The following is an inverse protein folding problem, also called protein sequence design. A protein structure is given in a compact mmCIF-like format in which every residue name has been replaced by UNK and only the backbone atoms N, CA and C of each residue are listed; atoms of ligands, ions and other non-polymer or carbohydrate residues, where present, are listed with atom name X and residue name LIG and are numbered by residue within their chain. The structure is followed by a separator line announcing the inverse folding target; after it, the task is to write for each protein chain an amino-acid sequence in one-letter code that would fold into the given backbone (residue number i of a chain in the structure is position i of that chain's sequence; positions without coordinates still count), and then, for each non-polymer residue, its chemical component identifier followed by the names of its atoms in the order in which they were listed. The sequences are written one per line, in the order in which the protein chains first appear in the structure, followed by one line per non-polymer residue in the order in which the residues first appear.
data_IF_437820703536
#
_entry.id   IF_437820703536
#
_cell.length_a   1.000
_cell.length_b   1.000
_cell.length_c   1.000
_cell.angle_alpha   90.00
_cell.angle_beta   90.00
_cell.angle_gamma   90.00
#
_symmetry.space_group_name_H-M   'P 1'
#
loop_
_entity.id
_entity.type
_entity.pdbx_description
1 polymer ?
#
# COMPACT_ATOMS: atom_id res chain seq x y z
N UNK A 1 14.25 50.59 24.93
CA UNK A 1 12.82 49.69 23.74
C UNK A 1 12.59 48.23 23.53
N UNK A 2 11.81 47.92 24.62
CA UNK A 2 11.09 46.46 24.97
C UNK A 2 10.34 46.18 23.39
N UNK A 3 10.63 45.56 22.42
CA UNK A 3 10.35 44.31 21.33
C UNK A 3 9.05 43.88 22.39
N UNK A 4 8.03 43.89 22.31
CA UNK A 4 6.70 42.62 21.90
C UNK A 4 6.40 42.06 21.31
N UNK A 5 6.46 40.95 21.55
CA UNK A 5 6.15 39.56 21.10
C UNK A 5 5.08 39.73 20.50
N UNK A 6 4.61 39.20 18.86
CA UNK A 6 3.49 39.31 18.85
C UNK A 6 2.36 38.28 19.47
N UNK A 7 0.98 38.81 19.46
CA UNK A 7 0.54 37.89 20.54
C UNK A 7 -0.13 36.87 19.94
N UNK A 8 0.19 35.61 19.79
CA UNK A 8 -0.83 34.59 18.85
C UNK A 8 -2.53 34.79 19.68
N UNK A 9 -3.00 35.32 18.27
CA UNK A 9 -4.37 35.05 18.52
C UNK A 9 -4.99 33.82 18.89
N UNK A 10 -5.57 34.04 20.22
CA UNK A 10 -6.45 32.83 21.21
C UNK A 10 -7.62 32.27 20.10
N UNK A 11 -7.43 31.45 19.84
CA UNK A 11 -8.76 30.83 18.95
C UNK A 11 -9.66 30.40 19.73
N UNK A 12 -10.87 30.78 20.12
CA UNK A 12 -12.55 30.98 20.60
C UNK A 12 -12.55 28.80 20.32
N UNK A 13 -13.17 28.70 21.73
CA UNK A 13 -13.80 27.17 21.97
C UNK A 13 -14.35 26.40 20.89
N UNK A 14 -15.17 27.69 19.96
CA UNK A 14 -16.14 27.15 19.22
C UNK A 14 -15.12 27.15 17.78
N UNK A 15 -14.47 27.98 17.53
CA UNK A 15 -13.14 27.98 16.28
C UNK A 15 -12.18 26.06 16.43
N UNK A 16 -11.79 26.22 17.83
CA UNK A 16 -11.33 24.93 18.13
C UNK A 16 -11.92 23.68 17.76
N UNK A 17 -13.13 23.42 18.53
CA UNK A 17 -14.12 22.56 18.13
C UNK A 17 -14.01 22.67 16.88
N UNK A 18 -14.43 23.42 15.61
CA UNK A 18 -14.32 23.36 14.49
C UNK A 18 -13.40 22.53 13.61
N UNK A 19 -12.38 23.16 14.05
CA UNK A 19 -11.17 22.60 13.63
C UNK A 19 -10.60 21.16 14.15
N UNK A 20 -10.91 20.79 15.07
CA UNK A 20 -11.37 19.28 15.55
C UNK A 20 -12.27 18.60 14.70
N UNK A 21 -13.48 19.05 14.06
CA UNK A 21 -14.15 18.14 13.53
C UNK A 21 -13.79 18.44 12.48
N UNK A 22 -12.86 19.25 11.41
CA UNK A 22 -12.09 19.20 10.45
C UNK A 22 -11.30 17.93 10.47
N UNK A 23 -10.34 18.00 11.17
CA UNK A 23 -9.08 17.19 11.55
C UNK A 23 -9.58 15.48 11.16
N UNK A 24 -10.75 15.35 12.06
CA UNK A 24 -11.33 14.01 12.39
C UNK A 24 -12.29 13.51 11.03
N UNK A 25 -12.66 14.62 10.41
CA UNK A 25 -13.71 14.62 9.11
C UNK A 25 -12.50 14.49 7.67
N UNK A 26 -11.13 15.22 8.13
CA UNK A 26 -10.13 14.20 6.97
C UNK A 26 -9.72 13.02 7.33
N UNK A 27 -9.50 12.29 8.18
CA UNK A 27 -8.90 11.48 8.87
C UNK A 27 -10.30 10.08 8.20
N UNK A 28 -11.27 10.56 8.47
CA UNK A 28 -13.01 9.91 7.67
C UNK A 28 -12.64 9.51 6.27
N UNK A 29 -12.58 10.66 5.59
CA UNK A 29 -12.63 10.61 4.39
C UNK A 29 -11.07 10.23 4.02
N UNK A 30 -9.77 9.98 4.53
CA UNK A 30 -9.00 9.63 3.64
C UNK A 30 -8.68 7.81 3.64
N UNK A 31 -9.56 7.46 5.38
CA UNK A 31 -9.37 6.10 5.46
C UNK A 31 -10.42 5.74 4.76
N UNK A 32 -11.78 6.25 4.40
CA UNK A 32 -12.73 5.84 3.37
C UNK A 32 -12.24 5.54 1.81
N UNK A 33 -11.19 6.83 1.16
CA UNK A 33 -10.50 6.90 0.21
C UNK A 33 -9.43 5.31 0.08
N UNK A 34 -9.45 4.92 1.04
CA UNK A 34 -8.11 4.25 1.48
C UNK A 34 -9.07 2.80 1.22
N UNK A 35 -9.91 2.66 1.98
CA UNK A 35 -10.58 1.73 1.58
C UNK A 35 -11.23 1.20 0.53
N UNK A 36 -11.56 2.42 -0.28
CA UNK A 36 -12.22 2.21 -1.69
C UNK A 36 -11.35 2.00 -2.43
N UNK A 37 -10.11 2.15 -2.40
CA UNK A 37 -9.15 1.98 -3.17
C UNK A 37 -8.62 0.67 -3.46
N UNK A 38 -9.00 0.07 -1.78
CA UNK A 38 -8.31 -1.28 -1.64
C UNK A 38 -9.43 -2.63 -2.50
N UNK A 39 -10.79 -2.11 -2.38
CA UNK A 39 -11.30 -3.03 -3.09
C UNK A 39 -11.33 -3.38 -4.53
N UNK A 40 -11.49 -4.66 -4.69
CA UNK A 40 -11.44 -5.01 -6.02
C UNK A 40 -12.51 -4.31 -6.79
N UNK A 41 -12.33 -4.06 -8.01
CA UNK A 41 -13.29 -3.42 -9.04
C UNK A 41 -13.94 -4.29 -9.83
N UNK A 42 -15.39 -4.13 -9.53
CA UNK A 42 -16.36 -5.18 -10.28
C UNK A 42 -16.02 -4.95 -11.90
N UNK A 43 -15.35 -3.85 -12.45
CA UNK A 43 -14.68 -4.30 -14.22
C UNK A 43 -13.84 -3.92 -14.27
N UNK A 44 -13.29 -5.08 -15.42
CA UNK A 44 -12.36 -5.66 -15.88
C UNK A 44 -11.47 -4.60 -17.32
N UNK A 45 -10.07 -4.81 -16.93
CA UNK A 45 -9.53 -4.32 -18.04
C UNK A 45 -9.92 -5.14 -19.69
N UNK A 46 -10.52 -4.24 -20.13
CA UNK A 46 -10.30 -5.07 -21.90
C UNK A 46 -9.20 -6.09 -22.47
N UNK A 47 -7.62 -5.72 -21.67
CA UNK A 47 -6.67 -6.50 -22.00
C UNK A 47 -5.55 -6.21 -21.19
N UNK A 48 -4.91 -6.89 -20.60
CA UNK A 48 -3.89 -7.35 -19.54
C UNK A 48 -2.67 -7.85 -20.23
N UNK A 49 -1.51 -7.16 -20.67
CA UNK A 49 -0.79 -7.00 -21.13
C UNK A 49 0.67 -7.56 -20.15
N UNK A 50 1.51 -8.97 -20.15
CA UNK A 50 2.50 -8.51 -19.06
C UNK A 50 3.99 -8.87 -19.67
N UNK A 51 5.26 -7.85 -19.60
CA UNK A 51 6.38 -8.03 -20.04
C UNK A 51 7.31 -8.65 -18.86
N UNK A 52 7.88 -9.84 -18.88
CA UNK A 52 8.81 -10.62 -17.94
C UNK A 52 10.26 -9.97 -18.57
N UNK A 53 11.16 -9.37 -17.72
CA UNK A 53 12.15 -9.01 -17.61
C UNK A 53 13.21 -9.89 -16.83
N UNK A 54 14.69 -10.00 -17.73
CA UNK A 54 15.51 -10.52 -16.90
C UNK A 54 16.74 -10.71 -17.51
N UNK A 55 17.92 -10.81 -17.23
CA UNK A 55 19.01 -10.74 -17.86
C UNK A 55 19.82 -11.99 -17.94
N UNK A 56 20.75 -11.91 -19.05
CA UNK A 56 21.23 -12.78 -19.81
C UNK A 56 21.87 -13.75 -18.99
N UNK A 57 23.12 -13.12 -18.08
CA UNK A 57 23.63 -13.40 -17.32
C UNK A 57 22.80 -14.61 -15.83
N UNK A 58 21.82 -14.04 -16.05
CA UNK A 58 21.17 -14.15 -14.57
C UNK A 58 20.67 -15.59 -15.31
N UNK A 59 20.75 -16.91 -13.63
CA UNK A 59 20.29 -18.09 -14.28
C UNK A 59 18.90 -18.01 -13.64
N UNK A 60 18.74 -17.31 -13.12
CA UNK A 60 16.93 -16.85 -12.62
C UNK A 60 16.10 -16.79 -13.86
N UNK A 61 15.29 -17.91 -14.32
CA UNK A 61 14.40 -17.56 -16.03
C UNK A 61 13.03 -16.25 -15.15
N UNK A 62 11.92 -16.31 -15.56
CA UNK A 62 10.91 -15.84 -15.54
C UNK A 62 9.83 -16.85 -14.50
N UNK A 63 9.89 -16.57 -12.99
CA UNK A 63 9.37 -17.54 -12.15
C UNK A 63 7.82 -17.07 -12.29
N UNK A 64 7.43 -15.67 -12.63
CA UNK A 64 6.06 -15.53 -12.21
C UNK A 64 4.97 -16.11 -13.63
N UNK A 65 4.48 -17.02 -13.42
CA UNK A 65 3.16 -17.46 -14.42
C UNK A 65 1.88 -16.67 -13.97
N UNK A 66 1.56 -15.80 -14.65
CA UNK A 66 -0.08 -15.16 -14.86
C UNK A 66 -0.94 -16.01 -15.83
N UNK A 67 -1.97 -16.05 -15.72
CA UNK A 67 -2.95 -16.53 -16.69
C UNK A 67 -2.94 -15.20 -17.70
N UNK A 68 -2.38 -14.45 -18.31
CA UNK A 68 -2.25 -13.35 -18.89
C UNK A 68 -0.99 -13.56 -20.37
N UNK A 69 -1.32 -12.85 -21.32
CA UNK A 69 -0.39 -13.22 -22.16
C UNK A 69 0.98 -12.39 -21.65
N UNK A 70 1.99 -13.19 -21.60
CA UNK A 70 3.09 -12.98 -21.16
C UNK A 70 4.17 -13.12 -22.33
N UNK A 71 4.55 -11.72 -22.58
CA UNK A 71 6.05 -11.85 -23.24
C UNK A 71 7.47 -12.00 -22.27
N UNK A 72 8.11 -12.96 -22.79
CA UNK A 72 9.20 -12.63 -21.83
C UNK A 72 10.65 -11.96 -22.53
N UNK A 73 11.15 -11.48 -21.97
CA UNK A 73 12.72 -10.64 -22.76
C UNK A 73 13.53 -10.46 -22.22
N UNK A 74 14.76 -11.33 -22.80
CA UNK A 74 16.27 -11.30 -22.02
C UNK A 74 17.02 -10.13 -22.37
N UNK A 75 17.36 -9.51 -21.28
CA UNK A 75 17.98 -8.00 -21.32
C UNK A 75 19.65 -8.61 -21.69
N UNK A 76 20.32 -8.34 -22.84
CA UNK A 76 21.98 -8.75 -23.08
C UNK A 76 22.41 -7.95 -21.93
N UNK A 77 23.42 -8.43 -22.14
CA UNK A 77 24.71 -8.16 -21.39
C UNK A 77 25.39 -6.79 -21.87
N UNK A 78 25.59 -7.07 -23.40
CA UNK A 78 25.71 -5.69 -24.02
C UNK A 78 25.26 -5.07 -24.50
N UNK A 79 25.58 -3.73 -24.24
CA UNK A 79 24.75 -2.36 -24.73
C UNK A 79 23.50 -2.12 -23.95
N UNK A 80 23.08 -2.63 -22.44
CA UNK A 80 21.64 -2.90 -22.17
C UNK A 80 21.09 -1.98 -22.13
N UNK A 81 21.07 -0.94 -21.92
CA UNK A 81 20.44 0.48 -21.87
C UNK A 81 19.75 0.46 -22.94
N UNK A 82 20.73 0.63 -24.03
CA UNK A 82 19.61 0.93 -25.78
C UNK A 82 18.87 -0.28 -25.62
N UNK A 83 19.07 -1.31 -25.53
CA UNK A 83 18.17 -2.77 -26.13
C UNK A 83 17.46 -2.77 -25.24
N UNK A 84 17.31 -2.64 -23.79
CA UNK A 84 16.17 -2.47 -23.48
C UNK A 84 14.95 -1.15 -23.00
N UNK A 85 16.01 -0.05 -23.43
CA UNK A 85 15.21 0.98 -23.74
C UNK A 85 14.01 1.12 -25.28
N UNK A 86 14.94 0.33 -26.39
CA UNK A 86 14.17 0.36 -26.91
C UNK A 86 12.84 -0.62 -27.29
N UNK A 87 12.80 -1.63 -26.45
CA UNK A 87 12.27 -3.05 -26.40
C UNK A 87 11.02 -2.31 -25.37
N UNK A 88 11.18 -1.66 -23.90
CA UNK A 88 10.14 -1.40 -23.79
C UNK A 88 9.23 -0.37 -24.17
N UNK A 89 10.19 0.60 -25.14
CA UNK A 89 9.10 1.97 -26.03
C UNK A 89 8.62 0.83 -27.12
N UNK A 90 9.21 0.05 -28.05
CA UNK A 90 8.58 -0.72 -29.09
C UNK A 90 7.26 -1.71 -28.92
N UNK A 91 7.25 -2.11 -27.09
CA UNK A 91 6.26 -2.95 -26.49
C UNK A 91 5.03 -1.83 -26.00
N UNK A 92 5.72 -1.01 -25.15
CA UNK A 92 4.44 -0.38 -24.27
C UNK A 92 3.65 0.56 -25.69
N UNK A 93 4.20 1.08 -26.53
CA UNK A 93 3.50 2.25 -27.61
C UNK A 93 2.18 1.27 -27.93
N UNK A 94 2.37 0.22 -28.65
CA UNK A 94 1.07 -0.09 -29.61
C UNK A 94 0.19 -0.89 -28.50
N UNK A 95 0.16 -1.10 -27.05
CA UNK A 95 -0.57 -1.43 -26.74
C UNK A 95 -0.93 -0.40 -25.12
N UNK A 96 -0.26 0.89 -25.76
CA UNK A 96 -1.19 2.27 -24.68
C UNK A 96 -2.16 2.59 -25.44
N UNK A 97 -3.72 2.12 -24.38
CA UNK A 97 -4.78 1.70 -25.01
C UNK A 97 -5.98 1.91 -23.13
N UNK A 98 -6.71 3.15 -23.65
CA UNK A 98 -7.52 3.04 -22.69
C UNK A 98 -8.29 1.28 -22.43
N UNK A 99 -8.29 2.06 -20.64
CA UNK A 99 -9.14 0.15 -20.22
C UNK A 99 -8.09 -1.26 -20.32
N UNK A 100 -6.46 -0.68 -20.78
CA UNK A 100 -5.03 -1.94 -20.87
C UNK A 100 -4.15 -2.12 -19.61
N UNK A 101 -4.43 -2.76 -18.97
CA UNK A 101 -3.08 -2.96 -17.47
C UNK A 101 -1.85 -3.28 -18.37
N UNK A 102 -1.00 -2.79 -18.08
CA UNK A 102 0.49 -3.14 -18.93
C UNK A 102 1.02 -3.67 -17.44
N UNK A 103 1.97 -4.46 -17.16
CA UNK A 103 2.73 -5.24 -16.24
C UNK A 103 3.50 -5.74 -16.65
N UNK A 104 4.56 -4.82 -16.30
CA UNK A 104 6.30 -5.71 -15.84
C UNK A 104 6.63 -5.65 -15.11
N UNK A 105 7.24 -6.73 -15.62
CA UNK A 105 7.62 -7.90 -14.23
C UNK A 105 9.22 -8.19 -14.50
N UNK A 106 10.07 -7.91 -13.22
CA UNK A 106 11.45 -7.58 -13.66
C UNK A 106 11.74 -9.12 -12.27
N UNK A 107 12.96 -10.11 -12.43
CA UNK A 107 12.99 -11.23 -12.21
C UNK A 107 14.91 -11.33 -12.29
N UNK A 108 15.14 -11.09 -10.64
CA UNK A 108 16.62 -11.24 -11.47
C UNK A 108 17.55 -10.85 -10.48
N UNK A 109 18.66 -10.90 -9.94
CA UNK A 109 19.76 -9.79 -9.40
C UNK A 109 19.33 -8.42 -10.06
N UNK A 110 19.24 -7.94 -8.67
CA UNK A 110 19.78 -6.32 -8.58
C UNK A 110 21.43 -6.26 -8.90
N UNK A 111 21.70 -5.49 -9.76
CA UNK A 111 23.32 -5.72 -9.72
C UNK A 111 23.89 -5.37 -8.55
N UNK A 112 24.90 -5.71 -7.39
CA UNK A 112 25.93 -5.34 -6.38
C UNK A 112 25.22 -4.04 -5.56
N UNK A 113 23.53 -3.50 -6.14
CA UNK A 113 22.81 -2.47 -5.24
C UNK A 113 22.86 -2.70 -3.72
N UNK A 114 23.76 -2.57 -2.95
CA UNK A 114 24.12 -2.17 -1.40
C UNK A 114 22.90 -1.22 -1.17
N UNK A 115 22.42 -1.17 0.34
CA UNK A 115 21.65 -0.54 0.42
C UNK A 115 21.51 1.58 0.28
N UNK A 116 22.58 1.27 -0.33
CA UNK A 116 22.79 2.83 -0.81
C UNK A 116 22.97 3.36 -2.08
N UNK A 117 22.32 2.15 -2.91
CA UNK A 117 22.22 2.47 -4.32
C UNK A 117 21.16 3.17 -4.60
N UNK A 118 20.66 4.46 -4.75
CA UNK A 118 20.25 5.47 -5.32
C UNK A 118 19.26 5.20 -6.59
N UNK A 119 20.20 4.19 -7.13
CA UNK A 119 19.66 4.44 -8.95
C UNK A 119 18.90 2.64 -9.10
N UNK A 120 17.89 2.48 -9.61
CA UNK A 120 17.31 1.34 -10.07
C UNK A 120 17.29 1.72 -11.22
N UNK A 121 18.15 1.20 -12.41
CA UNK A 121 18.14 1.87 -13.41
C UNK A 121 17.37 1.33 -14.67
N UNK A 122 16.43 -0.13 -14.50
CA UNK A 122 15.14 -0.24 -14.75
C UNK A 122 14.04 1.09 -14.68
N UNK A 123 14.27 1.45 -13.89
CA UNK A 123 13.06 2.73 -13.35
C UNK A 123 13.08 3.76 -13.99
N UNK A 124 14.34 4.19 -14.41
CA UNK A 124 14.64 5.08 -15.03
C UNK A 124 14.51 5.35 -16.58
N UNK A 125 14.13 3.81 -16.92
CA UNK A 125 14.49 3.81 -18.39
C UNK A 125 12.67 3.55 -19.03
N UNK A 126 11.88 3.06 -17.34
CA UNK A 126 10.14 3.02 -17.78
C UNK A 126 9.17 4.24 -17.46
N UNK A 127 9.94 5.13 -17.48
CA UNK A 127 9.23 6.37 -16.64
C UNK A 127 8.88 6.92 -18.24
N UNK A 128 9.59 6.62 -19.46
CA UNK A 128 9.21 6.74 -20.74
C UNK A 128 7.47 6.15 -21.30
N UNK A 129 7.55 5.04 -20.21
CA UNK A 129 6.59 4.17 -20.72
C UNK A 129 4.92 4.45 -19.78
N UNK A 130 4.96 5.15 -18.55
CA UNK A 130 4.30 5.30 -17.30
C UNK A 130 3.25 6.48 -18.09
N UNK A 131 3.54 7.50 -18.33
CA UNK A 131 2.71 8.41 -18.95
C UNK A 131 2.06 8.26 -20.34
N UNK A 132 1.45 7.13 -20.28
CA UNK A 132 0.61 6.49 -21.75
C UNK A 132 -0.67 5.84 -21.32
N UNK A 133 -1.40 6.07 -22.26
CA UNK A 133 -3.27 5.56 -22.00
C UNK A 133 -3.15 4.36 -21.35
N UNK A 134 -3.91 4.07 -20.21
CA UNK A 134 -4.01 2.16 -19.52
C UNK A 134 -3.20 2.76 -18.24
N UNK A 135 -3.40 1.60 -18.04
CA UNK A 135 -2.91 1.47 -16.28
C UNK A 135 -1.70 0.85 -16.55
N UNK A 136 -0.55 1.16 -15.47
CA UNK A 136 0.56 0.22 -15.40
C UNK A 136 0.82 -0.32 -14.22
N UNK A 137 1.50 -1.61 -14.07
CA UNK A 137 1.63 -2.54 -12.85
C UNK A 137 3.20 -2.70 -12.85
N UNK A 138 4.27 -2.25 -11.65
CA UNK A 138 5.59 -3.06 -11.70
C UNK A 138 5.32 -4.26 -10.57
N UNK A 139 5.87 -5.04 -11.06
CA UNK A 139 5.87 -6.44 -10.20
C UNK A 139 8.11 -6.70 -9.98
N UNK A 140 8.72 -6.47 -8.69
CA UNK A 140 9.93 -6.87 -8.75
C UNK A 140 10.27 -7.61 -8.30
N UNK A 141 10.81 -8.98 -8.53
CA UNK A 141 11.52 -9.77 -7.83
C UNK A 141 12.68 -9.88 -7.88
N UNK A 142 13.29 -9.21 -6.54
CA UNK A 142 14.77 -8.63 -6.69
C UNK A 142 15.09 -8.33 -5.04
N UNK A 143 16.41 -8.75 -4.96
CA UNK A 143 16.85 -8.01 -3.28
C UNK A 143 17.13 -6.55 -3.21
N UNK A 144 17.04 -5.84 -4.05
CA UNK A 144 16.68 -3.68 -3.83
C UNK A 144 15.58 -3.55 -4.10
N UNK A 145 14.62 -4.32 -4.91
CA UNK A 145 13.18 -4.22 -5.25
C UNK A 145 12.61 -2.63 -4.72
N UNK A 146 13.15 -2.37 -3.69
CA UNK A 146 12.37 -1.67 -2.34
C UNK A 146 13.07 -0.13 -2.83
N UNK A 147 14.02 0.06 -3.84
CA UNK A 147 14.16 1.32 -4.64
C UNK A 147 13.36 2.25 -5.60
N UNK A 148 12.43 1.21 -6.16
CA UNK A 148 10.97 1.78 -6.89
C UNK A 148 10.43 2.88 -6.00
N UNK A 149 10.41 2.88 -4.46
CA UNK A 149 9.92 3.79 -3.39
C UNK A 149 10.35 4.96 -3.79
N UNK A 150 11.51 5.46 -4.22
CA UNK A 150 12.36 6.63 -4.72
C UNK A 150 11.77 7.25 -5.35
N UNK A 151 10.56 7.11 -5.96
CA UNK A 151 9.65 7.99 -7.10
C UNK A 151 8.32 7.88 -6.95
N UNK A 152 7.56 8.81 -7.35
CA UNK A 152 6.06 8.77 -7.71
C UNK A 152 5.74 8.20 -9.21
N UNK A 153 5.66 6.98 -8.99
CA UNK A 153 5.30 6.42 -10.24
C UNK A 153 3.88 5.41 -10.60
N UNK A 154 3.68 4.42 -11.35
CA UNK A 154 2.62 3.40 -11.24
C UNK A 154 2.79 2.71 -10.17
N UNK A 155 1.27 1.96 -9.95
CA UNK A 155 1.67 0.75 -8.60
C UNK A 155 2.76 -0.25 -8.37
N UNK A 156 3.41 -0.28 -7.68
CA UNK A 156 4.55 -1.12 -7.39
C UNK A 156 4.57 -2.27 -6.35
N UNK A 157 4.82 -3.55 -6.79
CA UNK A 157 4.77 -4.47 -5.73
C UNK A 157 6.42 -5.10 -5.96
N UNK A 158 7.24 -5.05 -4.86
CA UNK A 158 8.36 -5.46 -4.96
C UNK A 158 8.87 -6.34 -4.06
N UNK A 159 9.28 -7.83 -3.66
CA UNK A 159 10.12 -8.72 -2.69
C UNK A 159 11.27 -7.51 -2.21
N UNK A 160 11.36 -7.24 -1.38
CA UNK A 160 12.31 -6.87 -0.58
C UNK A 160 12.93 -7.89 0.49
N UNK A 161 13.76 -8.88 -0.15
CA UNK A 161 14.76 -9.74 0.59
C UNK A 161 16.00 -10.09 0.24
N UNK A 162 17.18 -10.27 0.98
CA UNK A 162 18.58 -11.18 0.66
C UNK A 162 17.82 -12.37 0.15
N UNK A 163 18.63 -12.69 -1.07
CA UNK A 163 18.80 -14.06 -1.80
C UNK A 163 17.55 -15.30 -1.30
N UNK A 164 16.67 -14.36 -1.17
CA UNK A 164 15.36 -15.37 -0.79
C UNK A 164 14.11 -15.57 -2.38
N UNK A 165 13.89 -17.25 -2.00
CA UNK A 165 13.33 -17.48 -2.99
C UNK A 165 11.81 -17.06 -2.77
N UNK A 166 10.79 -16.53 -3.29
CA UNK A 166 9.82 -16.14 -3.48
C UNK A 166 8.47 -17.97 -4.16
N UNK A 167 7.98 -18.51 -2.84
CA UNK A 167 7.32 -19.61 -3.01
C UNK A 167 5.86 -19.61 -3.33
N UNK A 168 5.21 -19.07 -3.56
CA UNK A 168 3.85 -18.98 -3.44
C UNK A 168 3.31 -19.14 -4.93
N UNK A 169 2.62 -19.89 -5.01
CA UNK A 169 1.25 -19.98 -6.02
C UNK A 169 0.40 -19.73 -5.88
N UNK A 170 0.32 -18.33 -6.64
CA UNK A 170 -1.03 -17.49 -6.88
C UNK A 170 -2.30 -17.79 -6.92
N UNK A 171 -3.39 -18.13 -6.11
CA UNK A 171 -4.39 -18.50 -6.56
C UNK A 171 -4.76 -17.01 -7.06
N UNK A 172 -5.66 -17.12 -8.33
CA UNK A 172 -5.94 -15.76 -8.90
C UNK A 172 -7.29 -15.33 -9.15
N UNK A 173 -7.87 -15.41 -7.79
CA UNK A 173 -9.18 -14.78 -7.83
C UNK A 173 -9.18 -13.66 -8.10
N UNK A 174 -10.26 -12.24 -8.23
CA UNK A 174 -9.99 -11.72 -8.30
C UNK A 174 -9.68 -10.81 -6.93
N UNK A 175 -8.28 -10.04 -7.11
CA UNK A 175 -7.47 -9.61 -5.60
C UNK A 175 -6.61 -7.98 -6.06
N UNK A 176 -7.06 -7.39 -5.60
CA UNK A 176 -5.74 -5.78 -5.90
C UNK A 176 -4.24 -6.52 -5.30
N UNK A 177 -3.77 -5.38 -5.86
CA UNK A 177 -2.70 -5.48 -5.30
C UNK A 177 -2.36 -4.74 -4.45
N UNK A 178 -2.42 -4.21 -3.39
CA UNK A 178 -2.96 -3.71 -1.82
C UNK A 178 -3.20 -5.24 -1.14
N UNK A 179 -4.42 -6.46 -1.59
CA UNK A 179 -4.34 -7.34 -1.13
C UNK A 179 -3.16 -8.36 -1.10
N UNK A 180 -3.41 -7.85 -2.43
CA UNK A 180 -1.72 -9.10 -2.44
C UNK A 180 -0.81 -8.97 -1.91
N UNK A 181 -0.26 -8.00 -1.48
CA UNK A 181 0.34 -7.78 -0.71
C UNK A 181 0.41 -7.96 0.38
N UNK A 182 -1.26 -7.49 1.44
CA UNK A 182 -1.16 -7.87 2.65
C UNK A 182 -1.27 -9.49 2.40
N UNK A 183 -1.72 -10.24 1.63
CA UNK A 183 -1.70 -11.89 1.64
C UNK A 183 -0.31 -12.15 1.93
N UNK A 184 0.79 -11.75 1.08
CA UNK A 184 2.00 -12.09 0.98
C UNK A 184 2.80 -11.70 2.01
N UNK A 185 2.63 -10.71 2.54
CA UNK A 185 3.36 -9.95 3.92
C UNK A 185 2.96 -11.12 5.04
N UNK A 186 1.12 -11.06 5.02
CA UNK A 186 0.86 -12.69 5.93
C UNK A 186 1.66 -13.95 5.83
N UNK A 187 1.44 -14.60 4.83
CA UNK A 187 2.55 -15.90 4.48
C UNK A 187 3.78 -15.79 4.88
N UNK A 188 4.32 -14.34 4.59
CA UNK A 188 5.94 -14.41 4.98
C UNK A 188 5.71 -14.19 6.60
N UNK A 189 5.57 -13.53 7.20
CA UNK A 189 5.56 -13.33 8.50
C UNK A 189 4.97 -14.81 9.65
N UNK A 190 4.55 -15.59 8.76
CA UNK A 190 4.34 -16.67 8.98
C UNK A 190 5.77 -17.95 9.00
N UNK A 191 6.83 -17.76 8.32
CA UNK A 191 7.80 -18.18 7.86
C UNK A 191 9.22 -17.59 8.05
N UNK A 192 8.74 -16.70 8.74
CA UNK A 192 10.12 -15.69 9.64
C UNK A 192 11.07 -15.59 8.12
N UNK A 193 10.67 -15.63 7.56
CA UNK A 193 11.73 -14.92 5.86
C UNK A 193 11.60 -13.67 6.44
N UNK A 194 13.49 -13.22 6.19
CA UNK A 194 14.06 -11.92 6.72
C UNK A 194 13.94 -11.22 5.22
N UNK A 195 13.23 -11.49 4.23
CA UNK A 195 12.41 -10.18 3.61
C UNK A 195 10.69 -9.88 4.06
N UNK A 196 10.55 -8.97 3.44
CA UNK A 196 8.77 -8.44 3.27
C UNK A 196 8.67 -7.59 1.78
N UNK A 197 7.52 -8.20 1.80
CA UNK A 197 7.25 -7.36 0.38
C UNK A 197 6.81 -5.75 0.37
N UNK A 198 6.99 -5.19 -0.34
CA UNK A 198 6.52 -3.76 -0.07
C UNK A 198 5.81 -3.68 -1.48
N UNK A 199 4.87 -2.61 -0.70
CA UNK A 199 4.02 -2.29 -2.20
C UNK A 199 3.82 -0.73 -1.54
N UNK A 200 4.07 0.00 -2.94
CA UNK A 200 4.19 1.26 -3.04
C UNK A 200 2.24 1.50 -4.11
N UNK A 201 1.68 2.52 -3.20
CA UNK A 201 0.31 2.92 -3.87
C UNK A 201 0.53 3.89 -5.25
N UNK A 202 0.08 3.58 -6.46
CA UNK A 202 0.14 5.22 -7.22
C UNK A 202 -0.57 5.82 -6.53
N UNK A 203 -0.66 7.00 -6.83
CA UNK A 203 -0.83 8.44 -5.91
C UNK A 203 -2.13 9.02 -6.15
N UNK A 204 -3.06 9.27 -5.41
CA UNK A 204 -4.21 8.90 -5.77
C UNK A 204 -5.40 8.06 -6.73
N UNK A 205 -5.28 7.00 -6.78
CA UNK A 205 -5.72 5.67 -7.70
C UNK A 205 -5.82 4.74 -6.99
N UNK A 206 -6.96 4.09 -7.40
CA UNK A 206 -7.56 2.74 -6.92
C UNK A 206 -6.29 1.90 -7.14
N UNK A 207 -6.16 1.00 -6.69
CA UNK A 207 -5.40 -0.40 -6.30
C UNK A 207 -5.81 -1.20 -7.84
N UNK A 208 -4.83 -1.40 -8.86
CA UNK A 208 -4.99 -2.21 -9.72
C UNK A 208 -5.29 -4.20 -9.25
N UNK A 209 -6.78 -4.53 -9.82
CA UNK A 209 -7.51 -5.41 -9.59
C UNK A 209 -6.98 -6.21 -10.54
N UNK A 210 -6.18 -7.52 -10.02
CA UNK A 210 -5.87 -8.24 -10.84
C UNK A 210 -7.25 -9.69 -10.68
N UNK A 211 -7.53 -9.71 -12.40
CA UNK A 211 -8.72 -10.67 -12.36
C UNK A 211 -8.30 -11.58 -13.70
N UNK A 212 -8.80 -12.74 -13.28
CA UNK A 212 -8.35 -14.04 -14.49
C UNK A 212 -9.38 -13.15 -15.92
N UNK A 213 -8.64 -12.92 -17.22
CA UNK A 213 -9.65 -12.80 -18.27
C UNK A 213 -10.54 -13.44 -18.84
N UNK A 214 -10.89 -14.94 -17.93
CA UNK A 214 -12.11 -15.73 -18.03
C UNK A 214 -12.82 -16.33 -17.14
N UNK A 215 -12.52 -15.49 -15.83
CA UNK A 215 -13.81 -15.87 -14.62
C UNK A 215 -14.85 -15.57 -14.85
N UNK A 216 -15.69 -16.06 -14.62
CA UNK A 216 -16.85 -15.68 -13.67
C UNK A 216 -17.10 -15.13 -12.65
N UNK A 217 -17.53 -14.08 -12.10
CA UNK A 217 -17.88 -13.26 -10.79
C UNK A 217 -18.11 -13.56 -9.96
N UNK A 218 -16.79 -14.55 -9.05
CA UNK A 218 -16.65 -15.00 -7.88
C UNK A 218 -16.96 -13.87 -6.67
N UNK A 219 -17.62 -13.86 -6.00
CA UNK A 219 -17.22 -13.03 -4.52
C UNK A 219 -15.74 -13.47 -4.33
N UNK A 220 -15.27 -12.51 -3.78
CA UNK A 220 -13.94 -12.69 -2.75
C UNK A 220 -14.44 -13.55 -1.50
N UNK A 221 -13.82 -14.34 -1.05
CA UNK A 221 -13.74 -15.13 -0.05
C UNK A 221 -12.97 -14.08 1.00
N UNK A 222 -13.17 -13.15 1.97
CA UNK A 222 -11.70 -12.81 2.49
C UNK A 222 -12.05 -13.39 3.73
N UNK A 223 -10.43 -14.09 4.02
CA UNK A 223 -10.06 -14.62 4.93
C UNK A 223 -10.25 -14.05 6.64
N UNK A 224 -10.97 -14.65 7.44
CA UNK A 224 -11.28 -14.32 8.85
C UNK A 224 -10.59 -13.96 10.02
N UNK A 225 -8.91 -13.81 9.15
CA UNK A 225 -8.08 -13.16 10.16
C UNK A 225 -6.99 -12.26 9.62
N UNK A 226 -7.30 -11.31 9.48
CA UNK A 226 -6.65 -10.33 8.95
C UNK A 226 -5.09 -9.40 9.98
N UNK A 227 -4.00 -10.00 9.62
CA UNK A 227 -2.87 -9.02 9.91
C UNK A 227 -3.20 -7.16 10.00
N UNK A 228 -3.17 -6.55 11.03
CA UNK A 228 -3.49 -5.36 10.94
C UNK A 228 -2.19 -4.27 11.39
N UNK A 229 -2.58 -2.50 11.12
CA UNK A 229 -1.79 -2.46 11.47
C UNK A 229 -2.11 -1.10 12.77
N UNK A 230 -1.59 -1.01 13.81
CA UNK A 230 -1.74 -0.07 14.58
C UNK A 230 -0.77 0.96 14.34
N UNK A 231 -2.13 1.97 14.30
CA UNK A 231 -1.64 3.51 13.48
C UNK A 231 -1.81 4.32 14.52
N UNK A 232 -0.97 5.40 15.46
CA UNK A 232 -1.48 6.70 16.27
C UNK A 232 -1.91 7.65 15.25
N UNK A 233 -2.79 8.32 15.86
CA UNK A 233 -3.28 9.23 14.95
C UNK A 233 -3.09 10.71 15.47
N UNK A 234 -2.23 11.93 15.44
CA UNK A 234 -2.45 13.03 16.15
C UNK A 234 -3.94 14.14 15.61
N UNK A 235 -4.44 13.98 16.78
CA UNK A 235 -5.98 14.28 16.63
C UNK A 235 -5.38 16.14 17.62
N UNK A 236 -5.56 17.64 16.92
CA UNK A 236 -5.36 18.59 17.46
C UNK A 236 -5.99 18.88 18.77
N UNK A 237 -7.13 18.59 19.27
CA UNK A 237 -7.65 18.81 20.06
C UNK A 237 -8.16 17.43 21.01
N UNK A 238 -9.07 17.88 21.94
CA UNK A 238 -9.54 16.90 23.32
C UNK A 238 -10.85 16.68 22.82
N UNK A 239 -11.02 16.12 22.09
CA UNK A 239 -12.64 15.19 21.90
C UNK A 239 -13.15 14.43 23.05
N UNK A 240 -14.41 14.94 23.51
CA UNK A 240 -15.13 13.94 24.37
C UNK A 240 -15.41 12.66 23.76
N UNK A 241 -15.80 11.78 24.80
CA UNK A 241 -16.23 10.63 24.31
C UNK A 241 -17.29 10.11 23.74
N UNK A 242 -18.18 11.16 23.80
CA UNK A 242 -19.54 11.28 22.58
C UNK A 242 -19.09 11.38 21.05
N UNK A 243 -17.95 12.46 21.06
CA UNK A 243 -17.35 13.22 19.90
C UNK A 243 -16.62 11.72 19.15
N UNK A 244 -16.16 10.90 20.01
CA UNK A 244 -15.34 9.57 19.83
C UNK A 244 -16.52 9.04 19.45
N UNK A 245 -17.68 8.34 19.93
CA UNK A 245 -17.99 7.59 19.42
C UNK A 245 -19.41 8.06 18.26
N UNK A 246 -19.59 9.13 18.18
CA UNK A 246 -20.03 9.50 17.17
C UNK A 246 -19.76 9.41 15.94
N UNK A 247 -18.31 9.92 16.03
CA UNK A 247 -17.22 9.76 14.87
C UNK A 247 -16.43 7.99 14.34
N UNK A 248 -16.89 7.01 15.46
CA UNK A 248 -17.27 6.03 15.24
C UNK A 248 -18.13 5.16 14.12
N UNK A 249 -19.14 5.66 15.35
CA UNK A 249 -20.31 5.65 14.49
C UNK A 249 -20.67 6.04 12.93
N UNK A 250 -20.26 6.88 12.57
CA UNK A 250 -20.09 7.79 11.43
C UNK A 250 -19.29 7.09 10.29
N UNK A 251 -17.62 6.54 10.85
CA UNK A 251 -16.81 5.82 10.22
C UNK A 251 -17.52 4.24 9.84
N UNK A 252 -18.27 3.60 11.00
CA UNK A 252 -19.05 2.62 10.51
C UNK A 252 -19.88 2.60 9.43
N UNK A 253 -21.10 3.73 9.31
CA UNK A 253 -22.04 3.91 8.62
C UNK A 253 -21.28 4.49 7.00
N UNK A 254 -20.72 5.44 6.74
CA UNK A 254 -20.58 5.40 5.97
C UNK A 254 -19.25 4.88 4.93
N UNK A 255 -18.94 3.95 5.69
CA UNK A 255 -17.98 2.80 5.32
C UNK A 255 -19.06 1.72 3.80
N UNK A 256 -18.39 1.12 3.27
CA UNK A 256 -19.26 0.20 2.34
C UNK A 256 -19.73 -1.09 3.28
N UNK A 257 -20.66 -1.62 2.45
CA UNK A 257 -20.90 -2.87 3.58
C UNK A 257 -20.00 -3.95 2.93
N UNK A 258 -19.93 -3.93 1.96
CA UNK A 258 -18.34 -5.11 1.69
C UNK A 258 -17.20 -4.69 2.12
N UNK A 259 -17.04 -3.72 3.07
CA UNK A 259 -16.17 -3.57 3.66
C UNK A 259 -16.25 -4.37 5.19
N UNK A 260 -17.48 -4.66 5.72
CA UNK A 260 -17.20 -5.11 7.29
C UNK A 260 -16.81 -6.22 7.06
N UNK A 261 -15.86 -6.40 6.53
CA UNK A 261 -14.76 -7.95 6.69
C UNK A 261 -13.38 -6.98 7.12
N UNK A 262 -13.32 -6.16 7.00
CA UNK A 262 -12.44 -5.22 7.39
C UNK A 262 -12.38 -4.54 8.54
N UNK A 263 -11.58 -5.26 9.59
CA UNK A 263 -11.07 -4.79 11.27
C UNK A 263 -10.98 -3.50 11.73
N UNK A 264 -11.44 -2.10 11.22
CA UNK A 264 -11.02 -0.86 11.99
C UNK A 264 -11.67 -0.52 12.87
N UNK A 265 -11.15 -0.64 13.86
CA UNK A 265 -11.43 -0.14 15.41
C UNK A 265 -10.48 0.90 16.41
N UNK A 266 -11.14 1.43 16.85
CA UNK A 266 -10.45 2.10 17.92
C UNK A 266 -10.01 1.61 19.64
N UNK A 267 -8.90 1.42 19.36
CA UNK A 267 -8.49 0.54 20.69
C UNK A 267 -8.29 1.55 21.49
N UNK A 268 -7.74 2.65 21.88
CA UNK A 268 -7.19 3.82 22.59
C UNK A 268 -7.42 4.86 22.41
N UNK A 269 -7.88 5.88 23.33
CA UNK A 269 -7.98 7.61 23.52
C UNK A 269 -7.15 7.86 24.73
N UNK A 270 -5.90 8.72 24.05
CA UNK A 270 -5.37 9.51 25.32
C UNK A 270 -5.32 10.99 24.59
N UNK A 271 -5.85 11.37 25.90
CA UNK A 271 -6.19 12.90 26.33
C UNK A 271 -4.41 13.54 26.71
N UNK A 272 -3.98 14.37 26.37
CA UNK A 272 -2.96 15.33 26.53
C UNK A 272 -3.34 16.81 25.68
N UNK A 273 -1.95 17.56 25.84
CA UNK A 273 -1.75 18.50 24.80
C UNK A 273 -2.93 18.68 23.76
N UNK A 274 -2.63 17.60 22.84
CA UNK A 274 -3.70 16.96 21.52
C UNK A 274 -3.82 15.42 22.48
N UNK A 275 -4.83 15.09 21.37
CA UNK A 275 -5.40 13.63 21.88
C UNK A 275 -4.45 12.63 21.01
N UNK A 276 -4.36 11.67 21.20
CA UNK A 276 -3.23 10.45 20.19
C UNK A 276 -4.48 9.26 20.37
N UNK A 277 -5.32 8.57 19.20
CA UNK A 277 -6.04 8.02 19.04
C UNK A 277 -5.18 6.78 18.35
N UNK A 278 -5.41 5.41 19.00
CA UNK A 278 -4.98 4.45 18.39
C UNK A 278 -5.77 3.86 17.69
N UNK A 279 -5.80 3.43 16.25
CA UNK A 279 -6.25 2.52 15.74
C UNK A 279 -6.24 1.47 15.41
N UNK A 280 -6.62 0.42 14.85
CA UNK A 280 -6.32 -0.63 14.20
C UNK A 280 -7.21 -0.27 12.74
N UNK A 281 -6.46 -1.04 11.72
CA UNK A 281 -6.87 -0.93 10.12
C UNK A 281 -6.05 -2.56 9.54
N UNK A 282 -6.66 -2.68 8.52
CA UNK A 282 -5.92 -3.85 7.61
C UNK A 282 -5.33 -3.41 7.17
N UNK A 283 -4.14 -4.01 6.60
CA UNK A 283 -2.56 -4.13 5.92
C UNK A 283 -2.99 -3.46 4.70
N UNK A 284 -4.28 -4.00 4.12
CA UNK A 284 -4.06 -3.74 2.83
C UNK A 284 -5.00 -2.05 2.40
N UNK A 285 -6.02 -1.79 3.43
CA UNK A 285 -6.08 -0.32 3.97
C UNK A 285 -5.07 0.98 4.48
N UNK A 286 -4.24 0.19 5.28
CA UNK A 286 -2.80 1.21 5.56
C UNK A 286 -2.12 1.11 4.87
N UNK A 287 -1.87 0.35 3.49
CA UNK A 287 -0.95 0.97 2.66
C UNK A 287 -1.71 1.48 1.24
N UNK A 288 -2.54 1.50 1.03
CA UNK A 288 -3.50 2.77 0.32
C UNK A 288 -3.69 4.10 0.91
N UNK A 289 -3.16 4.20 2.54
CA UNK A 289 -3.75 5.48 3.28
C UNK A 289 -2.73 6.48 2.66
N UNK A 290 -3.46 7.57 2.40
CA UNK A 290 -2.51 9.03 2.19
C UNK A 290 -1.72 9.20 3.35
N UNK A 291 -0.37 9.53 2.84
CA UNK A 291 0.78 10.28 3.73
C UNK A 291 0.29 11.73 4.45
N UNK A 292 0.15 11.47 5.34
CA UNK A 292 -0.39 12.64 6.58
C UNK A 292 0.32 12.51 8.18
N UNK A 293 0.95 14.28 7.98
CA UNK A 293 2.00 14.04 9.34
C UNK A 293 1.13 13.75 10.27
N UNK A 294 -0.36 13.75 10.45
CA UNK A 294 -1.19 13.30 12.02
C UNK A 294 -0.95 11.56 12.16
N UNK A 295 -0.48 10.75 11.12
CA UNK A 295 -0.43 9.39 10.90
C UNK A 295 1.14 9.03 11.15
N UNK A 296 0.81 7.96 12.17
CA UNK A 296 2.15 7.38 12.42
C UNK A 296 2.04 5.88 12.76
N UNK A 297 2.82 5.21 12.29
CA UNK A 297 2.92 3.37 12.21
C UNK A 297 3.50 2.91 13.69
N UNK A 298 2.50 2.40 14.78
CA UNK A 298 2.99 1.90 15.67
C UNK A 298 3.76 0.50 15.73
N UNK A 299 2.94 -0.52 15.21
CA UNK A 299 3.41 -1.72 14.94
C UNK A 299 2.28 -2.92 14.32
N UNK A 300 2.06 -3.63 13.47
CA UNK A 300 1.78 -4.50 12.78
C UNK A 300 1.20 -5.91 14.33
N UNK A 301 -0.30 -5.84 14.18
CA UNK A 301 -0.90 -6.69 14.74
C UNK A 301 -1.87 -7.82 14.35
N UNK A 302 -1.85 -8.74 15.09
CA UNK A 302 -2.54 -9.84 15.04
C UNK A 302 -3.69 -10.21 15.78
N UNK A 303 -4.13 -9.54 17.01
CA UNK A 303 -4.68 -9.92 17.85
C UNK A 303 -5.46 -8.36 18.77
N UNK A 304 -6.90 -8.39 18.73
CA UNK A 304 -7.22 -7.24 19.62
C UNK A 304 -6.53 -7.26 20.66
N UNK A 305 -6.59 -5.63 21.42
CA UNK A 305 -6.11 -5.65 22.99
C UNK A 305 -6.60 -6.85 24.02
N UNK A 306 -5.78 -7.00 24.16
CA UNK A 306 -5.61 -8.51 25.58
C UNK A 306 -6.05 -7.83 26.43
N UNK A 307 -5.82 -6.65 27.20
CA UNK A 307 -6.04 -5.98 28.11
C UNK A 307 -7.33 -5.02 28.67
N UNK A 308 -8.20 -5.54 27.49
CA UNK A 308 -9.33 -4.83 27.60
C UNK A 308 -10.27 -5.32 28.35
N UNK A 309 -9.91 -6.34 29.27
CA UNK A 309 -10.09 -7.31 30.14
C UNK A 309 -9.86 -7.15 31.39
N UNK A 310 -8.94 -6.39 31.32
CA UNK A 310 -7.66 -6.96 32.41
C UNK A 310 -7.91 -5.32 33.80
N UNK A 311 -7.98 -5.44 34.96
CA UNK A 311 -7.92 -4.84 36.20
C UNK A 311 -6.55 -3.34 35.44
N UNK A 312 -7.16 -1.91 36.00
CA UNK A 312 -5.64 -0.91 36.13
C UNK A 312 -5.14 -1.97 37.66
N UNK A 313 -3.47 -1.31 36.89
CA UNK A 313 -2.75 -2.13 37.49
C UNK A 313 -2.64 -1.15 38.68
N UNK A 314 -2.28 -1.45 39.99
CA UNK A 314 -2.34 -0.34 40.92
C UNK A 314 -1.28 0.67 41.21
N UNK A 315 -1.77 2.09 40.96
CA UNK A 315 -1.03 3.14 41.61
C UNK A 315 -0.07 3.01 42.26
N UNK A 316 1.08 3.16 41.86
CA UNK A 316 2.43 3.36 42.54
C UNK A 316 2.23 5.15 43.25
N UNK A 317 1.86 5.50 44.28
CA UNK A 317 2.12 6.72 44.51
C UNK A 317 3.65 7.53 44.51
N UNK A 318 3.86 8.32 43.88
CA UNK A 318 5.32 8.69 43.63
C UNK A 318 5.09 9.77 45.44
#
# INVERSE_FOLDING_TARGET
MSGLRPIRSQLTRQQRQQQSWQSLQNLCSNLQTAVNNSIASSDNYDSVKVLALHWENDKMGPRLQFNYNCEAYVTPTHVPQIALGQKLVNWTYPRAKSNTLRIYIYSGHAASAGPADLFWKIGSLLYSCENLDGDSLYIFDCCSAGSVALWDGPEALAACGWEQISSASLDFSPITVASLFARLFRDESQIQVGACPVHIPRRDHPSVTLKPLSSSDSSPSHPLYSERVLVSIKVSDNPNERDLRAWEARLLRDMPQDVLSVDIKIEAAFKSRSTVLLITVPLEVWTMLPEHPGYDFVSHVISNDILSATKALPYRPV
#
